data_IF_535286002299
#
_entry.id   IF_535286002299
#
_cell.length_a   1.000
_cell.length_b   1.000
_cell.length_c   1.000
_cell.angle_alpha   90.00
_cell.angle_beta   90.00
_cell.angle_gamma   90.00
#
_symmetry.space_group_name_H-M   'P 1'
#
loop_
_entity.id
_entity.type
_entity.pdbx_description
1 polymer ?
#
# COMPACT_ATOMS: atom_id res chain seq x y z
N UNK A 1 1.34 26.48 -15.40
CA UNK A 1 1.62 25.22 -15.14
C UNK A 1 2.18 24.55 -16.14
N UNK A 2 3.51 24.02 -16.09
CA UNK A 2 3.60 22.54 -17.12
C UNK A 2 3.24 22.12 -16.84
N UNK A 3 2.11 20.83 -17.43
CA UNK A 3 1.70 19.23 -17.26
C UNK A 3 2.57 18.87 -17.16
N UNK A 4 3.08 17.55 -16.01
CA UNK A 4 3.74 16.84 -15.76
C UNK A 4 3.29 15.49 -15.71
N UNK A 5 4.41 14.42 -16.39
CA UNK A 5 3.75 12.72 -16.54
C UNK A 5 4.89 12.34 -15.03
N UNK A 6 3.73 11.88 -14.16
CA UNK A 6 4.66 11.26 -13.14
C UNK A 6 4.85 9.81 -13.26
N UNK A 7 4.28 9.28 -13.71
CA UNK A 7 4.41 7.79 -13.97
C UNK A 7 2.84 7.31 -14.71
N UNK A 8 2.89 5.81 -14.82
CA UNK A 8 1.61 5.22 -15.95
C UNK A 8 1.23 4.44 -15.50
N UNK A 9 -0.28 4.06 -15.14
CA UNK A 9 -0.93 2.74 -14.97
C UNK A 9 -0.90 1.65 -15.35
N UNK A 10 -1.29 0.35 -14.85
CA UNK A 10 -1.26 -0.70 -16.01
C UNK A 10 -1.84 -1.60 -15.56
N UNK A 11 -2.75 -2.44 -16.15
CA UNK A 11 -3.70 -3.13 -15.54
C UNK A 11 -2.69 -5.15 -15.98
N UNK A 12 -2.47 -5.68 -15.20
CA UNK A 12 -1.91 -6.53 -14.82
C UNK A 12 -2.75 -7.96 -15.22
N UNK A 13 -2.71 -8.77 -16.38
CA UNK A 13 -3.30 -9.97 -16.47
C UNK A 13 -3.09 -10.98 -15.29
N UNK A 14 -2.48 -10.95 -14.84
CA UNK A 14 -1.52 -11.77 -13.55
C UNK A 14 -2.58 -10.98 -12.56
N UNK A 15 -3.01 -12.08 -11.46
CA UNK A 15 -3.88 -11.73 -10.12
C UNK A 15 -3.74 -10.76 -9.37
N UNK A 16 -2.82 -9.93 -9.56
CA UNK A 16 -2.55 -8.49 -8.94
C UNK A 16 -3.05 -7.08 -9.24
N UNK A 17 -4.07 -7.23 -10.28
CA UNK A 17 -4.43 -5.99 -10.94
C UNK A 17 -4.08 -5.34 -11.53
N UNK A 18 -4.81 -4.01 -11.15
CA UNK A 18 -3.81 -2.77 -11.57
C UNK A 18 -2.99 -2.16 -10.68
N UNK A 19 -2.26 -1.90 -11.27
CA UNK A 19 -0.83 -1.05 -10.78
C UNK A 19 -0.04 -0.09 -11.34
N UNK A 20 0.56 0.78 -10.42
CA UNK A 20 0.93 2.13 -11.64
C UNK A 20 2.83 1.82 -11.14
N UNK A 21 3.39 2.38 -12.28
CA UNK A 21 4.50 2.52 -12.24
C UNK A 21 5.29 4.48 -12.88
N UNK A 22 6.12 4.85 -11.43
CA UNK A 22 6.85 6.13 -11.11
C UNK A 22 7.48 6.37 -12.77
N UNK A 23 7.66 7.48 -12.99
CA UNK A 23 8.91 7.87 -14.41
C UNK A 23 10.47 7.82 -13.37
N UNK A 24 11.19 7.88 -14.14
CA UNK A 24 12.58 8.01 -13.59
C UNK A 24 13.06 9.56 -12.85
N UNK A 25 13.44 9.74 -11.70
CA UNK A 25 13.55 10.58 -10.97
C UNK A 25 12.10 11.31 -10.36
N UNK A 26 10.81 10.58 -10.29
CA UNK A 26 9.67 11.40 -10.11
C UNK A 26 9.65 10.75 -8.45
N UNK A 27 9.04 11.57 -7.79
CA UNK A 27 8.54 11.41 -6.52
C UNK A 27 6.94 10.91 -6.44
N UNK A 28 6.71 10.09 -5.34
CA UNK A 28 5.34 9.44 -4.99
C UNK A 28 4.36 9.76 -5.22
N UNK A 29 3.56 9.55 -5.80
CA UNK A 29 2.22 10.58 -6.76
C UNK A 29 1.45 10.17 -6.15
N UNK A 30 0.34 10.86 -4.88
CA UNK A 30 -0.87 10.30 -4.34
C UNK A 30 -1.95 9.96 -5.60
N UNK A 31 -1.69 10.93 -6.86
CA UNK A 31 -2.52 10.81 -7.88
C UNK A 31 -2.55 9.48 -8.79
N UNK A 32 -1.10 8.68 -8.81
CA UNK A 32 -0.88 7.80 -9.44
C UNK A 32 -1.72 6.58 -8.26
N UNK A 33 -1.86 6.49 -7.28
CA UNK A 33 -2.14 5.51 -6.45
C UNK A 33 -3.58 6.00 -6.22
N UNK A 34 -4.62 7.27 -6.30
CA UNK A 34 -5.55 7.19 -6.48
C UNK A 34 -6.38 6.62 -7.86
N UNK A 35 -5.88 6.85 -9.27
CA UNK A 35 -6.11 6.08 -10.22
C UNK A 35 -5.49 4.79 -10.27
N UNK A 36 -5.11 3.80 -9.38
CA UNK A 36 -4.98 2.50 -9.29
C UNK A 36 -5.77 2.21 -8.63
N UNK A 37 -5.90 2.85 -7.56
CA UNK A 37 -7.68 2.19 -6.72
C UNK A 37 -8.61 2.52 -7.39
N UNK A 38 -9.10 3.64 -8.14
CA UNK A 38 -10.34 3.96 -8.76
C UNK A 38 -10.50 2.88 -10.22
N UNK A 39 -9.55 2.75 -10.75
CA UNK A 39 -9.46 1.00 -11.36
C UNK A 39 -10.08 0.10 -11.14
N UNK A 40 -9.00 -0.10 -9.59
CA UNK A 40 -9.88 -1.71 -8.82
C UNK A 40 -10.94 -1.20 -8.44
N UNK A 41 -11.64 0.18 -8.03
CA UNK A 41 -12.63 0.06 -8.34
C UNK A 41 -14.20 -0.32 -9.21
N UNK A 42 -13.70 -0.51 -10.21
CA UNK A 42 -14.41 -0.08 -11.95
C UNK A 42 -14.41 -1.62 -12.00
N UNK A 43 -13.31 -2.19 -11.71
CA UNK A 43 -13.27 -3.94 -12.17
C UNK A 43 -13.59 -4.82 -11.26
N UNK A 44 -13.64 -4.31 -10.02
CA UNK A 44 -14.41 -4.82 -8.98
C UNK A 44 -16.05 -4.87 -9.01
N UNK A 45 -16.56 -4.14 -9.56
CA UNK A 45 -18.19 -4.09 -10.05
C UNK A 45 -18.25 -4.58 -11.16
N UNK A 46 -17.09 -4.06 -12.48
CA UNK A 46 -17.00 -5.50 -13.44
C UNK A 46 -17.85 -6.94 -13.15
N UNK A 47 -16.67 -7.36 -12.29
CA UNK A 47 -16.35 -8.73 -11.84
C UNK A 47 -17.69 -9.11 -10.52
N UNK A 48 -18.08 -8.07 -10.28
CA UNK A 48 -18.90 -8.07 -8.87
C UNK A 48 -18.32 -9.20 -7.71
N UNK A 49 -17.13 -8.50 -7.62
CA UNK A 49 -15.91 -8.25 -6.60
C UNK A 49 -16.39 -7.81 -5.28
N UNK A 50 -16.80 -8.82 -4.07
CA UNK A 50 -17.32 -7.53 -3.20
C UNK A 50 -16.30 -7.35 -2.39
N UNK A 51 -14.93 -7.83 -2.56
CA UNK A 51 -13.58 -7.64 -1.80
C UNK A 51 -12.15 -6.72 -2.44
N UNK A 52 -11.69 -5.82 -2.25
CA UNK A 52 -10.80 -5.27 -2.76
C UNK A 52 -9.69 -5.14 -1.70
N UNK A 53 -8.46 -5.84 -2.03
CA UNK A 53 -7.19 -5.89 -1.57
C UNK A 53 -6.59 -4.45 -2.18
N UNK A 54 -5.77 -3.58 -1.13
CA UNK A 54 -4.82 -2.60 -1.78
C UNK A 54 -3.10 -2.66 -0.61
N UNK A 55 -2.42 -3.36 -1.54
CA UNK A 55 -1.04 -2.89 -1.53
C UNK A 55 -0.91 -1.54 -1.24
N UNK A 56 -0.89 -0.91 0.27
CA UNK A 56 -0.92 0.40 0.60
C UNK A 56 0.64 0.72 0.98
N UNK A 57 1.02 1.46 -0.15
CA UNK A 57 2.25 2.64 0.77
C UNK A 57 3.16 3.06 2.18
N UNK A 58 4.41 2.61 2.40
CA UNK A 58 4.51 3.13 3.34
C UNK A 58 4.71 4.05 4.08
N UNK A 59 5.08 4.56 5.12
CA UNK A 59 4.56 5.89 6.03
C UNK A 59 3.68 6.22 6.50
N UNK A 60 3.64 7.84 6.05
CA UNK A 60 2.30 9.05 6.56
C UNK A 60 1.90 9.41 5.23
N UNK A 61 2.43 9.77 3.86
CA UNK A 61 2.04 10.96 3.05
C UNK A 61 1.20 10.69 2.41
N UNK A 62 0.74 11.73 1.22
CA UNK A 62 0.17 11.72 0.10
C UNK A 62 -0.12 10.21 -0.31
N UNK A 63 0.70 9.36 -1.04
CA UNK A 63 0.52 8.06 -1.53
C UNK A 63 -0.37 7.18 -0.63
N UNK A 64 -0.14 7.09 1.25
CA UNK A 64 -0.94 6.29 2.26
C UNK A 64 -2.39 7.08 2.15
N UNK A 65 -2.73 8.46 2.33
CA UNK A 65 -3.59 9.00 2.58
C UNK A 65 -4.55 8.98 1.32
N UNK A 66 -3.78 8.76 0.00
CA UNK A 66 -4.86 8.42 -1.49
C UNK A 66 -4.97 6.62 -1.31
N UNK A 67 -4.37 6.08 -0.92
CA UNK A 67 -4.76 4.49 -0.58
C UNK A 67 -6.05 3.89 0.74
N UNK A 68 -5.94 4.96 1.25
CA UNK A 68 -6.49 4.74 2.37
C UNK A 68 -8.39 5.45 2.24
N UNK A 69 -8.31 6.57 1.62
CA UNK A 69 -9.39 6.94 1.18
C UNK A 69 -10.74 5.99 0.42
N UNK A 70 -11.49 6.04 1.17
CA UNK A 70 -13.06 4.82 0.62
C UNK A 70 -12.77 3.63 1.44
N UNK A 71 -11.27 3.00 2.83
CA UNK A 71 -11.03 2.53 2.85
C UNK A 71 -12.41 1.63 4.29
N UNK A 72 -12.81 0.52 4.29
CA UNK A 72 -13.77 0.62 5.28
C UNK A 72 -12.75 -0.63 7.11
N UNK A 73 -11.64 -1.21 6.47
CA UNK A 73 -10.12 -1.62 7.28
C UNK A 73 -8.95 -1.05 6.77
N UNK A 74 -8.09 -0.51 7.43
CA UNK A 74 -6.97 -0.18 7.36
C UNK A 74 -6.05 -1.80 8.40
N UNK A 75 -5.16 -2.72 7.51
CA UNK A 75 -4.43 -3.23 8.61
C UNK A 75 -2.86 -2.63 8.28
N UNK A 76 -2.30 -2.69 9.54
CA UNK A 76 -0.92 -1.27 9.68
C UNK A 76 0.12 -2.90 9.92
N UNK A 77 1.06 -2.74 9.50
CA UNK A 77 2.15 -3.52 9.41
C UNK A 77 3.17 -2.68 9.84
N UNK A 78 4.04 -2.95 11.47
CA UNK A 78 5.28 -2.90 11.87
C UNK A 78 5.80 -3.82 12.40
N UNK A 79 7.15 -3.46 12.77
CA UNK A 79 8.32 -4.00 13.23
C UNK A 79 8.34 -3.55 15.01
N UNK A 80 8.84 -4.82 15.47
CA UNK A 80 8.66 -4.74 17.42
C UNK A 80 10.30 -3.51 17.51
N UNK A 81 10.06 -2.15 17.06
CA UNK A 81 11.36 -1.50 17.25
C UNK A 81 10.79 -0.06 18.06
N UNK A 82 11.26 0.92 18.35
CA UNK A 82 10.94 2.11 19.17
C UNK A 82 10.41 2.84 17.74
N UNK A 83 11.42 2.96 16.60
CA UNK A 83 10.43 3.68 15.23
C UNK A 83 9.42 3.27 14.91
N UNK A 84 9.40 1.83 14.69
CA UNK A 84 7.97 0.97 14.33
C UNK A 84 7.14 1.17 15.24
N UNK A 85 6.69 1.63 16.46
CA UNK A 85 6.10 2.07 17.60
C UNK A 85 5.89 3.46 17.52
N UNK A 86 6.46 4.47 17.27
CA UNK A 86 6.47 5.63 16.59
C UNK A 86 5.77 6.03 15.55
N UNK A 87 6.02 5.23 14.36
CA UNK A 87 5.51 5.46 13.42
C UNK A 87 3.98 4.36 13.28
N UNK A 88 3.43 3.59 14.14
CA UNK A 88 2.65 3.04 14.36
C UNK A 88 1.83 3.92 14.66
N UNK A 89 2.01 4.43 15.72
CA UNK A 89 0.93 5.88 16.54
C UNK A 89 0.67 6.93 15.36
N UNK A 90 1.29 7.25 14.57
CA UNK A 90 1.46 8.52 13.46
C UNK A 90 0.20 7.87 12.25
N UNK A 91 0.47 6.55 12.40
CA UNK A 91 -0.50 6.20 11.27
C UNK A 91 -1.92 5.61 11.79
N UNK A 92 -1.73 5.47 12.76
CA UNK A 92 -3.15 5.41 13.52
C UNK A 92 -3.88 6.22 13.70
N UNK A 93 -3.30 7.35 14.01
CA UNK A 93 -3.78 8.73 14.03
C UNK A 93 -4.29 9.12 13.03
N UNK A 94 -3.57 9.01 11.57
CA UNK A 94 -3.86 9.16 10.35
C UNK A 94 -5.09 8.11 9.63
N UNK A 95 -5.51 7.14 10.39
CA UNK A 95 -6.20 6.65 9.95
C UNK A 95 -7.97 6.55 10.89
N UNK A 96 -7.76 6.90 12.36
CA UNK A 96 -8.78 7.31 12.47
C UNK A 96 -9.15 8.74 12.14
N UNK A 97 -8.69 9.86 11.93
CA UNK A 97 -8.89 10.78 11.41
C UNK A 97 -10.08 10.77 10.23
N UNK A 98 -9.42 9.43 9.58
CA UNK A 98 -10.65 9.58 8.49
C UNK A 98 -11.20 8.55 8.84
N UNK A 99 -11.91 8.21 9.97
CA UNK A 99 -12.59 7.58 10.28
C UNK A 99 -12.78 6.23 10.12
N UNK A 100 -11.67 5.69 9.97
CA UNK A 100 -11.16 3.49 9.50
C UNK A 100 -11.27 3.22 10.48
N UNK A 101 -11.41 1.94 10.43
CA UNK A 101 -11.37 0.83 11.23
C UNK A 101 -9.74 0.39 11.44
N UNK A 102 -8.73 0.12 12.61
CA UNK A 102 -7.64 -0.19 12.05
C UNK A 102 -7.73 -1.82 13.12
N UNK A 103 -6.75 -2.10 12.17
CA UNK A 103 -5.78 -3.30 13.30
C UNK A 103 -4.47 -3.15 12.61
N UNK A 104 -3.43 -3.80 13.53
CA UNK A 104 -2.00 -3.62 13.52
C UNK A 104 -1.44 -4.97 13.50
N UNK A 105 -0.51 -5.49 13.23
CA UNK A 105 0.01 -6.54 13.53
C UNK A 105 1.82 -6.37 13.67
N UNK A 106 2.52 -6.63 14.81
CA UNK A 106 3.71 -6.70 14.52
C UNK A 106 4.68 -8.13 13.87
N UNK A 107 5.41 -7.59 12.68
CA UNK A 107 5.80 -8.66 12.03
C UNK A 107 7.53 -8.68 12.62
N UNK A 108 7.86 -10.13 13.09
CA UNK A 108 9.29 -10.15 13.79
C UNK A 108 10.27 -10.79 12.30
N UNK A 109 11.39 -10.67 12.24
CA UNK A 109 11.83 -10.82 10.85
C UNK A 109 11.81 -11.97 10.81
N UNK A 110 11.70 -13.23 10.24
CA UNK A 110 11.32 -14.65 9.96
C UNK A 110 13.32 -14.30 9.20
N UNK A 111 14.32 -14.91 10.41
CA UNK A 111 15.49 -15.62 9.67
C UNK A 111 15.69 -16.84 9.25
N UNK A 112 15.44 -16.84 7.78
CA UNK A 112 15.38 -18.11 7.30
C UNK A 112 16.59 -18.72 7.18
N UNK A 113 16.69 -19.35 8.16
CA UNK A 113 18.31 -20.16 8.59
C UNK A 113 18.56 -20.77 7.34
N UNK A 114 19.79 -20.41 6.75
CA UNK A 114 20.48 -20.82 5.19
C UNK A 114 20.67 -22.56 5.81
N UNK A 115 20.62 -23.20 5.72
CA UNK A 115 20.85 -24.57 5.51
C UNK A 115 21.86 -24.93 4.88
N UNK A 116 22.48 -24.75 5.53
CA UNK A 116 24.31 -24.88 5.27
C UNK A 116 24.36 -26.27 4.44
N UNK A 117 24.45 -26.11 2.85
CA UNK A 117 24.56 -27.15 1.75
C UNK A 117 25.91 -27.67 2.59
N UNK A 118 26.01 -28.87 3.14
CA UNK A 118 27.47 -29.21 3.72
C UNK A 118 27.42 -30.36 2.74
N UNK A 119 28.08 -29.74 1.32
CA UNK A 119 28.61 -31.14 0.79
C UNK A 119 29.86 -32.17 1.43
N UNK A 120 29.45 -33.06 1.28
CA UNK A 120 29.88 -34.78 1.44
C UNK A 120 29.96 -35.53 0.02
#
# INVERSE_FOLDING_TARGET
MKERVSGYTFLSETGYGPHAQLKIAEEASGKLVTAVRDRAIELANESHSTLILIDGPPGIGCPVIASLSGVVLALILTEPTQSGLHDLKRILSVVKHFGIRARYASAKRMQLKSQERRHE
#
